data_IF_509430034293
#
_entry.id   IF_509430034293
#
_cell.length_a   1.000
_cell.length_b   1.000
_cell.length_c   1.000
_cell.angle_alpha   90.00
_cell.angle_beta   90.00
_cell.angle_gamma   90.00
#
_symmetry.space_group_name_H-M   'P 1'
#
loop_
_entity.id
_entity.type
_entity.pdbx_description
1 polymer ?
#
# COMPACT_ATOMS: atom_id res chain seq x y z
N UNK A 1 16.68 -35.72 8.37
CA UNK A 1 17.94 -34.78 7.76
C UNK A 1 16.88 -34.02 7.62
N UNK A 2 16.54 -33.07 8.38
CA UNK A 2 15.66 -31.81 7.91
C UNK A 2 16.68 -30.68 7.58
N UNK A 3 17.25 -30.61 5.87
CA UNK A 3 17.01 -29.66 5.42
C UNK A 3 16.63 -28.08 5.89
N UNK A 4 16.98 -27.48 6.84
CA UNK A 4 16.25 -26.07 7.21
C UNK A 4 16.41 -25.41 5.88
N UNK A 5 14.94 -25.14 5.57
CA UNK A 5 14.62 -24.04 4.58
C UNK A 5 15.02 -23.00 4.99
N UNK A 6 16.44 -22.19 5.16
CA UNK A 6 16.87 -21.67 6.34
C UNK A 6 16.45 -20.30 5.11
N UNK A 7 15.27 -19.41 5.78
CA UNK A 7 14.76 -17.99 5.28
C UNK A 7 16.19 -17.09 4.42
N UNK A 8 16.43 -16.35 3.74
CA UNK A 8 17.63 -15.83 3.18
C UNK A 8 17.81 -14.34 4.14
N UNK A 9 18.96 -14.30 4.31
CA UNK A 9 19.65 -13.24 5.09
C UNK A 9 18.80 -12.40 5.51
N UNK A 10 18.52 -11.48 6.66
CA UNK A 10 17.52 -10.21 6.69
C UNK A 10 16.44 -10.55 6.43
N UNK A 11 15.58 -11.69 6.22
CA UNK A 11 14.19 -12.06 5.79
C UNK A 11 13.34 -11.61 6.62
N UNK A 12 14.02 -12.78 8.25
CA UNK A 12 13.18 -12.66 9.53
C UNK A 12 13.10 -11.99 10.12
N UNK A 13 13.82 -10.68 9.95
CA UNK A 13 14.39 -9.78 10.34
C UNK A 13 13.00 -8.71 10.22
N UNK A 14 13.41 -8.31 8.84
CA UNK A 14 12.40 -7.40 8.04
C UNK A 14 11.06 -7.86 8.14
N UNK A 15 10.70 -8.99 8.31
CA UNK A 15 9.33 -9.67 8.76
C UNK A 15 8.82 -9.17 10.45
N UNK A 16 9.80 -9.35 11.15
CA UNK A 16 9.49 -9.24 12.73
C UNK A 16 9.30 -7.51 12.83
N UNK A 17 10.23 -6.80 11.74
CA UNK A 17 9.90 -5.42 12.13
C UNK A 17 9.17 -4.56 11.60
N UNK A 18 8.92 -5.38 10.29
CA UNK A 18 8.09 -4.09 9.01
C UNK A 18 6.57 -4.99 9.05
N UNK A 19 6.63 -6.51 9.51
CA UNK A 19 5.16 -6.70 9.44
C UNK A 19 3.67 -6.16 9.43
N UNK A 20 4.02 -5.49 10.63
CA UNK A 20 3.10 -4.26 11.54
C UNK A 20 2.84 -3.48 10.71
N UNK A 21 3.32 -2.46 10.33
CA UNK A 21 3.32 -1.57 9.60
C UNK A 21 2.62 -1.68 7.87
N UNK A 22 3.10 -3.22 7.11
CA UNK A 22 2.77 -3.30 6.08
C UNK A 22 1.50 -3.95 5.98
N UNK A 23 0.93 -4.85 7.05
CA UNK A 23 -0.32 -4.89 7.40
C UNK A 23 -1.26 -4.03 7.88
N UNK A 24 -0.82 -2.13 8.73
CA UNK A 24 -1.55 -1.58 8.35
C UNK A 24 -1.67 -1.12 6.98
N UNK A 25 -1.02 -1.00 6.30
CA UNK A 25 -1.09 -0.28 5.14
C UNK A 25 -2.24 -1.46 4.02
N UNK A 26 -1.57 -2.39 4.35
CA UNK A 26 -2.81 -3.13 3.44
C UNK A 26 -4.40 -3.41 3.75
N UNK A 27 -4.75 -3.37 4.87
CA UNK A 27 -5.55 -2.79 5.39
C UNK A 27 -6.68 -1.36 5.02
N UNK A 28 -5.41 -0.44 5.64
CA UNK A 28 -5.91 0.56 4.38
C UNK A 28 -6.48 0.70 3.13
N UNK A 29 -6.12 -0.10 2.57
CA UNK A 29 -6.46 -0.37 1.42
C UNK A 29 -7.51 -1.34 0.98
N UNK A 30 -7.29 -2.45 1.73
CA UNK A 30 -8.35 -3.58 1.46
C UNK A 30 -9.83 -3.35 2.15
N UNK A 31 -9.71 -2.81 3.68
CA UNK A 31 -10.92 -2.56 4.65
C UNK A 31 -11.03 -4.24 5.17
N UNK A 32 -10.35 -5.13 5.11
CA UNK A 32 -10.21 -6.38 5.62
C UNK A 32 -9.02 -6.64 6.23
N UNK A 33 -9.21 -7.38 7.75
CA UNK A 33 -8.41 -7.53 8.45
C UNK A 33 -7.76 -8.98 7.80
N UNK A 34 -8.05 -9.80 7.57
CA UNK A 34 -7.45 -11.07 7.02
C UNK A 34 -7.28 -11.19 5.35
N UNK A 35 -7.75 -10.13 4.64
CA UNK A 35 -6.95 -10.09 3.24
C UNK A 35 -5.56 -9.37 3.40
N UNK A 36 -5.51 -8.49 4.41
CA UNK A 36 -4.31 -7.57 4.79
C UNK A 36 -3.21 -8.83 5.09
N UNK A 37 -3.88 -9.23 6.16
CA UNK A 37 -2.62 -10.03 6.17
C UNK A 37 -2.00 -11.35 5.28
N UNK A 38 -3.00 -11.15 4.64
CA UNK A 38 -2.80 -12.36 3.18
C UNK A 38 -2.06 -11.41 2.17
N UNK A 39 -2.16 -10.82 1.82
CA UNK A 39 -1.39 -9.73 1.21
C UNK A 39 -0.59 -9.52 1.50
N UNK A 40 0.19 -9.46 2.82
CA UNK A 40 1.83 -9.27 3.65
C UNK A 40 2.13 -10.65 3.09
N UNK A 41 1.33 -11.54 3.37
CA UNK A 41 2.00 -12.66 3.27
C UNK A 41 2.74 -12.75 1.77
N UNK A 42 1.25 -12.68 0.84
CA UNK A 42 1.67 -12.93 -0.46
C UNK A 42 3.10 -12.27 -0.78
N UNK A 43 3.42 -10.91 -0.55
CA UNK A 43 4.21 -9.76 -0.83
C UNK A 43 5.64 -10.09 -0.29
N UNK A 44 5.57 -11.03 0.83
CA UNK A 44 6.68 -11.46 1.58
C UNK A 44 7.32 -12.90 0.41
N UNK A 45 6.20 -13.65 0.60
CA UNK A 45 6.50 -15.13 -0.36
C UNK A 45 6.95 -14.40 -2.37
N UNK A 46 6.49 -13.79 -2.58
CA UNK A 46 6.68 -13.06 -3.72
C UNK A 46 8.27 -12.65 -3.78
N UNK A 47 8.78 -12.25 -2.78
CA UNK A 47 10.04 -11.94 -2.57
C UNK A 47 10.74 -12.34 -2.11
N UNK A 48 10.59 -14.15 -1.54
CA UNK A 48 11.68 -14.53 -1.16
C UNK A 48 12.46 -15.16 -2.21
N UNK A 49 11.85 -15.98 -3.65
CA UNK A 49 13.07 -16.48 -4.37
C UNK A 49 14.36 -15.25 -5.16
N UNK A 50 13.90 -14.21 -5.24
CA UNK A 50 14.92 -12.53 -5.13
C UNK A 50 15.08 -12.01 -4.14
N UNK A 51 14.99 -12.22 -3.08
CA UNK A 51 15.34 -11.76 -1.73
C UNK A 51 16.79 -10.63 -1.63
N UNK A 52 18.04 -11.33 -2.65
CA UNK A 52 19.05 -11.32 -2.24
C UNK A 52 19.52 -10.28 -3.34
N UNK A 53 18.72 -10.24 -4.48
CA UNK A 53 18.45 -8.94 -5.70
C UNK A 53 17.96 -8.11 -5.21
N UNK A 54 17.35 -7.63 -4.19
CA UNK A 54 16.20 -6.42 -3.70
C UNK A 54 17.27 -5.60 -3.07
N UNK A 55 17.41 -4.46 -3.30
CA UNK A 55 18.45 -3.18 -2.72
C UNK A 55 17.83 -2.93 -1.42
N UNK A 56 16.42 -2.90 -1.75
CA UNK A 56 15.52 -2.18 -0.69
C UNK A 56 14.20 -3.16 -0.21
N UNK A 57 14.37 -4.31 0.23
CA UNK A 57 13.09 -4.92 0.98
C UNK A 57 11.78 -4.30 1.00
N UNK A 58 12.32 -2.97 2.27
CA UNK A 58 10.93 -2.59 2.85
C UNK A 58 10.12 -1.75 1.28
N UNK A 59 10.77 -1.21 0.75
CA UNK A 59 10.33 -0.25 -0.49
C UNK A 59 9.75 -1.40 -1.37
N UNK A 60 10.33 -2.43 -1.88
CA UNK A 60 9.80 -3.11 -2.41
C UNK A 60 8.47 -3.84 -1.72
N UNK A 61 8.55 -4.16 -0.57
CA UNK A 61 7.26 -5.18 0.03
C UNK A 61 5.76 -4.32 -0.39
N UNK A 62 6.40 -2.81 0.35
CA UNK A 62 5.53 -1.59 0.06
C UNK A 62 4.64 -1.56 -0.58
N UNK A 63 5.21 -1.67 -1.78
CA UNK A 63 5.21 -1.27 -3.74
C UNK A 63 4.26 -3.06 -3.77
N UNK A 64 4.63 -4.27 -3.33
CA UNK A 64 3.69 -5.00 -3.63
C UNK A 64 2.33 -5.28 -2.87
N UNK A 65 3.12 -5.50 -1.74
CA UNK A 65 1.13 -4.67 -0.94
C UNK A 65 0.33 -4.14 -1.81
N UNK A 66 1.31 -2.69 -2.20
CA UNK A 66 -0.16 -1.83 -2.52
C UNK A 66 -0.89 -2.36 -4.19
N UNK A 67 0.03 -2.77 -4.57
CA UNK A 67 -0.24 -3.56 -6.24
C UNK A 67 -1.35 -4.55 -5.78
N UNK A 68 -0.96 -5.58 -4.83
CA UNK A 68 -1.49 -6.47 -4.81
C UNK A 68 -3.23 -6.28 -4.42
N UNK A 69 -2.84 -5.50 -3.55
CA UNK A 69 -4.43 -4.73 -3.13
C UNK A 69 -5.28 -3.77 -4.25
N UNK A 70 -4.66 -3.07 -4.66
CA UNK A 70 -5.44 -2.66 -5.97
C UNK A 70 -6.04 -3.74 -6.99
N UNK A 71 -4.85 -4.72 -6.84
CA UNK A 71 -5.22 -5.69 -8.10
C UNK A 71 -6.46 -6.35 -7.00
N UNK A 72 -6.62 -6.93 -5.87
CA UNK A 72 -7.94 -7.14 -5.30
C UNK A 72 -8.90 -6.70 -5.17
N UNK A 73 -9.03 -4.89 -5.27
CA UNK A 73 -10.38 -3.90 -5.02
C UNK A 73 -10.53 -4.16 -7.19
N UNK A 74 -10.01 -4.06 -7.88
CA UNK A 74 -9.80 -4.37 -9.47
C UNK A 74 -10.81 -5.76 -9.12
N UNK A 75 -10.35 -6.49 -9.21
CA UNK A 75 -10.87 -7.88 -9.01
C UNK A 75 -12.57 -8.41 -8.27
N UNK A 76 -12.53 -7.32 -7.15
CA UNK A 76 -13.32 -7.11 -6.17
C UNK A 76 -14.88 -5.96 -7.28
N UNK A 77 -14.42 -5.13 -7.53
CA UNK A 77 -15.22 -3.97 -8.00
C UNK A 77 -15.76 -4.93 -9.54
N UNK A 78 -14.77 -5.64 -10.11
CA UNK A 78 -15.60 -6.81 -11.42
C UNK A 78 -16.51 -7.64 -10.63
N UNK A 79 -16.03 -7.94 -9.96
CA UNK A 79 -17.37 -9.30 -9.11
C UNK A 79 -18.51 -8.43 -8.34
N UNK A 80 -18.13 -7.55 -7.98
CA UNK A 80 -19.34 -6.35 -7.63
C UNK A 80 -20.31 -5.84 -8.48
N UNK A 81 -19.95 -6.08 -10.00
CA UNK A 81 -21.03 -5.81 -10.61
C UNK A 81 -22.46 -6.65 -10.73
N UNK A 82 -22.18 -7.86 -9.55
CA UNK A 82 -23.04 -8.52 -9.36
C UNK A 82 -23.79 -8.83 -8.20
N UNK A 83 -22.82 -7.98 -6.86
CA UNK A 83 -22.90 -8.12 -5.24
C UNK A 83 -23.03 -6.88 -4.78
N UNK A 84 -23.54 -6.60 -3.88
CA UNK A 84 -22.72 -5.38 -2.94
C UNK A 84 -21.34 -5.53 -2.43
N UNK A 85 -20.59 -4.54 -1.79
CA UNK A 85 -19.07 -4.63 -1.34
C UNK A 85 -19.85 -4.86 0.64
N UNK A 86 -18.97 -5.79 0.92
CA UNK A 86 -18.91 -6.29 2.26
C UNK A 86 -18.35 -5.66 3.13
N UNK A 87 -18.88 -5.10 4.16
CA UNK A 87 -18.76 -3.99 5.48
C UNK A 87 -17.18 -4.73 6.08
N UNK A 88 -16.30 -3.25 6.21
CA UNK A 88 -15.31 -3.74 7.01
C UNK A 88 -15.01 -3.75 8.35
N UNK A 89 -15.03 -4.61 8.96
CA UNK A 89 -14.90 -4.88 10.46
C UNK A 89 -13.59 -4.04 11.01
N UNK A 90 -14.18 -3.45 11.99
CA UNK A 90 -13.14 -2.29 13.05
C UNK A 90 -12.00 -3.68 13.56
N UNK A 91 -10.56 -3.38 13.34
CA UNK A 91 -9.67 -4.53 14.41
C UNK A 91 -9.74 -3.25 15.81
N UNK A 92 -10.08 -3.24 16.29
CA UNK A 92 -9.91 -3.03 17.97
C UNK A 92 -8.64 -4.32 17.81
N UNK A 93 -7.46 -3.66 19.04
CA UNK A 93 -6.06 -4.19 19.37
C UNK A 93 -5.11 -4.09 17.91
N UNK A 94 -4.72 -2.65 17.47
CA UNK A 94 -3.70 -2.33 16.78
C UNK A 94 -3.25 -1.18 18.09
N UNK A 95 -1.77 -1.57 18.86
CA UNK A 95 -1.87 -0.63 20.31
C UNK A 95 -1.66 0.68 20.08
N UNK A 96 -1.31 1.31 18.82
CA UNK A 96 -1.26 3.08 18.69
C UNK A 96 -2.57 3.75 17.79
N UNK A 97 -3.73 3.31 17.78
CA UNK A 97 -4.59 3.22 16.64
C UNK A 97 -5.26 4.65 17.55
N UNK A 98 -4.22 5.90 18.14
CA UNK A 98 -5.14 6.85 18.96
C UNK A 98 -6.14 7.52 17.74
N UNK A 99 -6.96 8.97 18.73
CA UNK A 99 -7.59 9.34 17.89
C UNK A 99 -7.81 9.86 16.52
N UNK A 100 -6.68 10.36 16.36
CA UNK A 100 -6.06 10.60 14.47
C UNK A 100 -6.80 9.43 13.97
N UNK A 101 -6.66 8.01 14.06
CA UNK A 101 -7.06 6.90 13.38
C UNK A 101 -8.40 7.20 13.49
N UNK A 102 -9.07 7.71 14.08
CA UNK A 102 -11.02 7.97 13.85
C UNK A 102 -10.44 9.01 12.96
N UNK A 103 -10.15 9.92 12.98
CA UNK A 103 -9.80 10.89 11.96
C UNK A 103 -9.35 10.71 9.96
N UNK A 104 -8.44 9.83 10.20
CA UNK A 104 -8.04 9.34 9.09
C UNK A 104 -9.28 8.52 8.33
N UNK A 105 -10.02 7.55 9.11
CA UNK A 105 -11.16 6.33 8.73
C UNK A 105 -12.28 7.30 7.71
N UNK A 106 -12.10 9.05 8.27
CA UNK A 106 -12.99 10.05 7.61
C UNK A 106 -12.76 10.33 6.30
N UNK A 107 -11.33 10.12 5.98
CA UNK A 107 -11.15 9.94 4.38
C UNK A 107 -11.19 9.50 3.08
N UNK A 108 -11.40 9.79 1.59
CA UNK A 108 -11.09 8.71 1.30
C UNK A 108 -10.37 8.15 1.00
N UNK A 109 -11.04 6.69 1.07
CA UNK A 109 -9.82 5.26 0.73
C UNK A 109 -8.51 6.02 0.09
N UNK A 110 -8.47 6.43 -0.87
CA UNK A 110 -7.29 7.06 -1.22
C UNK A 110 -6.29 8.24 -0.50
N UNK A 111 -6.92 9.04 0.24
CA UNK A 111 -6.52 9.56 0.29
C UNK A 111 -5.57 9.14 1.95
N UNK A 112 -6.28 8.38 2.87
CA UNK A 112 -6.16 7.71 3.69
C UNK A 112 -4.81 6.80 3.75
N UNK A 113 -4.54 6.22 2.12
CA UNK A 113 -3.38 6.01 2.11
C UNK A 113 -1.91 6.63 1.66
N UNK A 114 -2.08 7.76 1.16
CA UNK A 114 -1.33 9.11 1.33
C UNK A 114 -1.08 9.23 2.63
N UNK A 115 -1.94 9.54 3.87
CA UNK A 115 -1.58 10.03 5.04
C UNK A 115 -0.48 8.89 5.58
N UNK A 116 -0.38 7.70 5.65
CA UNK A 116 -0.41 6.74 6.31
C UNK A 116 1.49 6.77 5.65
N UNK A 117 1.87 6.86 4.41
CA UNK A 117 2.56 6.42 3.79
C UNK A 117 3.66 7.40 4.19
N UNK A 118 2.93 9.06 4.42
CA UNK A 118 3.88 10.03 4.23
C UNK A 118 4.00 10.44 5.93
N UNK A 119 3.35 10.09 6.87
CA UNK A 119 3.19 10.48 8.10
C UNK A 119 3.94 9.37 9.10
N UNK A 120 3.43 8.08 8.72
CA UNK A 120 3.90 6.77 9.83
C UNK A 120 4.55 6.00 9.12
N UNK A 121 5.19 6.20 7.71
CA UNK A 121 6.24 5.46 7.01
C UNK A 121 7.40 6.38 6.38
N UNK A 122 7.47 7.36 6.94
CA UNK A 122 7.89 9.19 6.67
C UNK A 122 8.58 8.34 4.93
N UNK A 123 7.82 8.43 4.13
CA UNK A 123 7.99 8.31 2.59
C UNK A 123 7.71 9.58 1.91
N UNK A 124 8.89 10.53 1.34
CA UNK A 124 8.55 12.17 0.68
C UNK A 124 7.30 11.73 -0.02
N UNK A 125 6.72 12.70 -0.32
CA UNK A 125 4.93 12.60 -1.20
C UNK A 125 5.38 12.47 -2.39
N UNK A 126 6.62 12.35 -3.26
CA UNK A 126 6.67 11.85 -4.53
C UNK A 126 7.43 10.36 -4.66
N UNK A 127 7.80 9.58 -3.56
CA UNK A 127 7.51 8.17 -3.47
C UNK A 127 6.20 8.22 -3.26
N UNK A 128 5.28 8.29 -2.58
CA UNK A 128 4.04 7.84 -2.35
C UNK A 128 3.05 8.21 -3.79
N UNK A 129 3.50 9.36 -3.85
CA UNK A 129 3.23 9.55 -5.57
C UNK A 129 2.99 8.28 -6.62
N UNK A 130 4.53 7.53 -6.75
CA UNK A 130 5.38 6.89 -7.50
C UNK A 130 4.44 5.20 -7.09
N UNK A 131 3.89 5.23 -5.65
CA UNK A 131 3.22 3.86 -5.21
C UNK A 131 1.58 4.04 -5.60
N UNK A 132 1.33 5.09 -5.48
CA UNK A 132 -0.50 5.25 -5.63
C UNK A 132 -0.86 5.34 -7.03
N UNK A 133 -0.12 6.26 -7.89
CA UNK A 133 -0.57 6.68 -9.73
C UNK A 133 0.35 5.48 -10.21
N UNK A 134 -0.75 4.76 -11.49
CA UNK A 134 -0.06 3.92 -12.26
C UNK A 134 0.45 4.94 -13.04
N UNK A 135 1.73 4.54 -13.76
CA UNK A 135 2.60 5.77 -14.58
C UNK A 135 1.48 6.15 -15.83
N UNK A 136 0.29 5.90 -15.96
CA UNK A 136 -0.79 6.66 -17.11
C UNK A 136 -1.26 7.97 -16.20
N UNK A 137 -1.57 7.43 -15.12
CA UNK A 137 -2.49 8.89 -14.29
C UNK A 137 -1.52 9.19 -13.77
N UNK A 138 0.12 9.04 -13.99
CA UNK A 138 1.15 10.46 -13.64
C UNK A 138 1.24 10.83 -14.07
N UNK A 139 1.82 10.77 -15.86
CA UNK A 139 1.45 11.25 -17.15
C UNK A 139 0.43 11.76 -17.56
N UNK A 140 -1.20 11.68 -17.48
CA UNK A 140 -2.02 12.46 -17.57
C UNK A 140 -1.86 13.95 -15.98
N UNK A 141 -1.36 13.01 -14.95
CA UNK A 141 -1.80 14.92 -13.99
C UNK A 141 -0.41 15.11 -14.23
N UNK A 142 0.78 15.25 -14.72
CA UNK A 142 1.92 15.93 -14.91
C UNK A 142 1.19 16.79 -16.40
N UNK A 143 0.26 16.13 -17.65
CA UNK A 143 0.22 16.86 -18.61
C UNK A 143 -1.12 17.94 -18.32
N UNK A 144 -1.59 17.71 -17.14
CA UNK A 144 -2.97 18.26 -16.81
C UNK A 144 -2.00 19.42 -16.21
N UNK A 145 -1.00 19.47 -15.34
CA UNK A 145 -0.36 20.43 -14.44
C UNK A 145 0.27 21.16 -15.29
N UNK A 146 1.15 20.79 -16.41
CA UNK A 146 1.60 21.57 -17.34
C UNK A 146 1.10 22.18 -18.13
N UNK A 147 -0.24 22.03 -18.50
CA UNK A 147 -1.36 22.51 -18.84
C UNK A 147 -2.42 23.86 -18.33
N UNK A 148 -2.03 24.02 -16.95
CA UNK A 148 -3.09 24.79 -15.73
C UNK A 148 -2.04 25.77 -15.98
N UNK A 149 -0.54 25.35 -15.70
CA UNK A 149 0.34 25.82 -15.80
C UNK A 149 0.87 26.95 -17.06
N UNK A 150 0.49 26.48 -18.21
CA UNK A 150 0.68 27.20 -19.27
C UNK A 150 -0.52 27.89 -19.67
N UNK A 151 -1.91 27.89 -18.85
CA UNK A 151 -2.85 27.84 -19.59
C UNK A 151 -2.84 29.57 -18.16
N UNK A 152 -2.10 29.37 -17.58
CA UNK A 152 -2.38 30.50 -16.21
C UNK A 152 -1.19 31.76 -16.77
N UNK A 153 -0.13 31.26 -17.73
CA UNK A 153 0.78 31.78 -18.60
C UNK A 153 0.39 32.96 -19.37
N UNK A 154 -0.41 32.03 -20.13
CA UNK A 154 -1.22 33.00 -21.18
C UNK A 154 -2.02 33.92 -20.97
N UNK A 155 -2.37 34.30 -19.89
CA UNK A 155 -3.55 34.86 -19.30
C UNK A 155 -3.16 36.28 -18.62
N UNK A 156 -1.98 36.27 -18.36
CA UNK A 156 -1.09 37.61 -17.61
C UNK A 156 -0.33 38.19 -19.07
#
# INVERSE_FOLDING_TARGET
>A
MTETDTAPPGFEETFREHRLSLVRLAFLMSGSRDSSEDLVQAAFTSAHPRWREIDNHVAYLRRAVVNLAKDGQRRQFRRLRLVPPAQSEPVTDIPELDETWALIKRLPPRQRVVVVLHYYEDLPLVEVAGLMLTERELDQRLRRTLRAVADTVETV
#
